data_IF_094306904538
#
_entry.id   IF_094306904538
#
_cell.length_a   1.000
_cell.length_b   1.000
_cell.length_c   1.000
_cell.angle_alpha   90.00
_cell.angle_beta   90.00
_cell.angle_gamma   90.00
#
_symmetry.space_group_name_H-M   'P 1'
#
loop_
_entity.id
_entity.type
_entity.pdbx_description
1 polymer ?
#
# COMPACT_ATOMS: atom_id res chain seq x y z
N UNK A 1 -4.67 -19.66 -0.39
CA UNK A 1 -3.36 -20.04 0.25
C UNK A 1 -4.08 -21.37 0.86
N UNK A 2 -3.29 -22.32 0.99
CA UNK A 2 -3.53 -24.00 2.21
C UNK A 2 -3.32 -23.65 3.47
N UNK A 3 -4.22 -24.21 4.42
CA UNK A 3 -3.67 -24.75 6.19
C UNK A 3 -2.52 -24.34 6.50
N UNK A 4 -1.82 -25.35 5.80
CA UNK A 4 -0.58 -26.16 6.28
C UNK A 4 0.89 -24.94 5.56
N UNK A 5 1.05 -23.96 4.68
CA UNK A 5 1.49 -23.22 4.29
C UNK A 5 0.97 -21.78 5.23
N UNK A 6 -0.26 -21.42 5.50
CA UNK A 6 -0.53 -19.98 6.93
C UNK A 6 -0.09 -20.68 7.75
N UNK A 7 -0.02 -21.63 8.71
CA UNK A 7 0.65 -21.94 9.98
C UNK A 7 2.29 -21.63 9.12
N UNK A 8 3.14 -22.18 8.66
CA UNK A 8 4.67 -22.32 8.63
C UNK A 8 4.89 -20.86 8.16
N UNK A 9 4.07 -19.85 7.98
CA UNK A 9 4.84 -18.54 7.21
C UNK A 9 4.74 -17.60 8.84
N UNK A 10 6.40 -16.87 8.82
CA UNK A 10 6.53 -15.74 9.60
C UNK A 10 5.88 -14.70 9.78
N UNK A 11 5.03 -14.17 10.69
CA UNK A 11 4.24 -12.79 10.59
C UNK A 11 4.30 -11.74 9.34
N UNK A 12 5.52 -11.62 9.66
CA UNK A 12 6.21 -10.92 8.54
C UNK A 12 5.98 -11.34 6.94
N UNK A 13 5.33 -12.14 6.94
CA UNK A 13 5.66 -12.70 5.02
C UNK A 13 4.16 -13.17 5.22
N UNK A 14 3.37 -13.41 5.85
CA UNK A 14 1.76 -13.72 5.88
C UNK A 14 0.78 -12.50 5.19
N UNK A 15 1.05 -11.82 5.61
CA UNK A 15 0.38 -10.34 4.72
C UNK A 15 0.47 -10.13 3.39
N UNK A 16 1.70 -10.67 2.80
CA UNK A 16 2.12 -10.46 1.64
C UNK A 16 2.23 -11.76 1.02
N UNK A 17 1.38 -13.00 1.80
CA UNK A 17 1.13 -14.10 1.00
C UNK A 17 -0.51 -14.25 1.10
N UNK A 18 -1.22 -13.47 1.41
CA UNK A 18 -2.48 -13.28 1.59
C UNK A 18 -2.57 -12.37 0.60
N UNK A 19 -2.39 -11.59 0.03
CA UNK A 19 -2.06 -10.37 -1.20
C UNK A 19 -1.72 -10.88 -2.54
N UNK A 20 -0.57 -11.39 -2.51
CA UNK A 20 0.60 -11.94 -3.80
C UNK A 20 -0.38 -11.81 -4.91
N UNK A 21 -1.58 -13.03 -4.51
CA UNK A 21 -2.52 -13.75 -5.42
C UNK A 21 -3.60 -13.22 -5.97
N UNK A 22 -3.75 -11.92 -5.49
CA UNK A 22 -4.46 -10.98 -6.30
C UNK A 22 -3.71 -9.47 -6.44
N UNK A 23 -2.66 -9.09 -6.41
CA UNK A 23 -2.04 -8.28 -6.73
C UNK A 23 -1.10 -8.37 -7.68
N UNK A 24 -0.19 -9.50 -7.58
CA UNK A 24 0.13 -9.98 -9.13
C UNK A 24 -0.23 -10.09 -9.82
N UNK A 25 -1.26 -10.42 -10.70
CA UNK A 25 -2.17 -10.13 -11.78
C UNK A 25 -2.75 -8.99 -12.46
N UNK A 26 -2.51 -7.96 -11.51
CA UNK A 26 -3.21 -6.65 -11.86
C UNK A 26 -1.74 -6.07 -12.09
N UNK A 27 -0.74 -6.07 -12.06
CA UNK A 27 0.41 -4.93 -12.36
C UNK A 27 0.19 -4.89 -13.67
N UNK A 28 0.84 -3.98 -13.81
CA UNK A 28 0.24 -3.23 -15.42
C UNK A 28 -0.80 -2.86 -15.98
N UNK A 29 -2.22 -3.67 -15.42
CA UNK A 29 -3.69 -3.73 -15.60
C UNK A 29 -4.34 -2.26 -15.57
N UNK A 30 -5.16 -1.92 -16.23
CA UNK A 30 -5.62 -0.78 -16.28
C UNK A 30 -6.75 -0.50 -14.97
N UNK A 31 -6.32 1.04 -14.26
CA UNK A 31 -7.06 1.39 -13.30
C UNK A 31 -8.70 1.05 -12.92
N UNK A 32 -9.67 0.63 -14.09
CA UNK A 32 -10.64 0.07 -14.04
C UNK A 32 -10.69 -1.27 -13.54
N UNK A 33 -9.83 -2.05 -13.79
CA UNK A 33 -9.60 -3.72 -13.34
C UNK A 33 -9.56 -3.71 -12.12
N UNK A 34 -8.52 -2.62 -12.13
CA UNK A 34 -8.03 -2.77 -10.23
C UNK A 34 -9.28 -2.59 -9.46
N UNK A 35 -10.46 -1.22 -9.93
CA UNK A 35 -11.51 -0.68 -9.21
C UNK A 35 -11.80 -1.78 -8.94
N UNK A 36 -12.68 -2.56 -9.74
CA UNK A 36 -13.53 -3.37 -10.27
C UNK A 36 -13.03 -4.90 -8.77
N UNK A 37 -12.12 -5.31 -9.23
CA UNK A 37 -11.53 -5.94 -8.13
C UNK A 37 -11.17 -5.63 -6.78
N UNK A 38 -10.80 -4.70 -6.27
CA UNK A 38 -10.72 -3.67 -5.03
C UNK A 38 -12.17 -3.57 -4.81
N UNK A 39 -13.08 -3.61 -5.24
CA UNK A 39 -14.58 -3.39 -4.93
C UNK A 39 -15.30 -4.74 -4.08
N UNK A 40 -14.75 -5.53 -4.94
CA UNK A 40 -14.71 -7.34 -4.55
C UNK A 40 -14.02 -8.22 -3.15
N UNK A 41 -13.37 -7.20 -2.35
CA UNK A 41 -12.42 -7.54 -1.76
C UNK A 41 -13.36 -7.28 -0.31
N UNK A 42 -13.24 -8.18 0.77
CA UNK A 42 -13.43 -7.59 1.89
C UNK A 42 -13.11 -6.43 2.65
N UNK A 43 -13.35 -5.87 3.94
CA UNK A 43 -13.18 -5.00 4.40
C UNK A 43 -11.57 -4.72 4.62
N UNK A 44 -11.24 -5.92 5.20
CA UNK A 44 -9.89 -6.25 5.22
C UNK A 44 -8.75 -6.30 4.65
N UNK A 45 -9.50 -6.97 3.43
CA UNK A 45 -8.65 -7.28 2.62
C UNK A 45 -8.24 -5.44 1.50
N UNK A 46 -8.77 -5.42 1.81
CA UNK A 46 -8.61 -3.73 0.93
C UNK A 46 -7.64 -3.24 1.66
N UNK A 47 -8.18 -2.96 3.88
CA UNK A 47 -7.05 -2.96 4.67
C UNK A 47 -5.62 -2.81 3.96
N UNK A 48 -5.45 -4.35 3.80
CA UNK A 48 -4.16 -4.97 3.15
C UNK A 48 -3.93 -4.59 1.87
N UNK A 49 -4.61 -4.29 0.84
CA UNK A 49 -4.41 -4.01 -0.60
C UNK A 49 -3.89 -2.72 -0.18
N UNK A 50 -4.47 -2.04 0.13
CA UNK A 50 -4.06 -0.39 0.26
C UNK A 50 -2.61 -0.10 1.30
N UNK A 51 -2.51 -0.62 2.00
CA UNK A 51 -1.55 -1.09 2.66
C UNK A 51 -0.18 -1.39 1.59
N UNK A 52 -0.35 -2.80 1.15
CA UNK A 52 0.72 -3.09 -0.20
C UNK A 52 0.82 -2.20 -1.25
N UNK A 53 -0.18 -1.29 -1.82
CA UNK A 53 -0.33 -0.72 -2.61
C UNK A 53 1.19 -0.04 -2.54
N UNK A 54 0.54 0.99 -1.31
CA UNK A 54 1.70 2.48 -0.78
C UNK A 54 2.99 1.68 -0.33
N UNK A 55 2.98 0.49 0.68
CA UNK A 55 4.74 0.16 0.74
C UNK A 55 5.18 -0.53 -0.39
N UNK A 56 5.12 -1.11 -1.37
CA UNK A 56 5.64 -1.77 -2.40
C UNK A 56 6.35 -1.17 -3.29
N UNK A 57 5.23 0.38 -3.44
CA UNK A 57 5.75 1.36 -3.90
C UNK A 57 7.24 2.61 -3.27
N UNK A 58 6.80 2.64 -1.84
CA UNK A 58 7.57 3.72 -1.00
C UNK A 58 8.58 2.79 -0.52
N UNK A 59 9.16 1.64 -0.29
CA UNK A 59 10.22 1.11 0.11
C UNK A 59 11.92 0.83 -0.70
N UNK A 60 11.52 1.44 -1.41
CA UNK A 60 12.77 0.86 -2.58
C UNK A 60 13.46 1.81 -2.92
N UNK A 61 13.61 3.17 -2.23
CA UNK A 61 14.52 4.00 -2.56
C UNK A 61 13.43 5.98 -1.74
N UNK A 62 14.44 6.56 -1.39
CA UNK A 62 14.06 7.92 -0.69
C UNK A 62 13.14 8.87 -1.79
N UNK A 63 13.47 8.79 -3.15
CA UNK A 63 12.48 8.97 -4.10
C UNK A 63 11.23 8.42 -4.31
N UNK A 64 11.30 6.80 -4.09
CA UNK A 64 10.09 6.60 -4.62
C UNK A 64 9.41 7.12 -3.46
N UNK A 65 10.05 6.93 -2.32
CA UNK A 65 8.79 7.44 -1.12
C UNK A 65 8.49 8.73 -1.02
N UNK A 66 8.86 9.52 -1.65
CA UNK A 66 8.61 10.74 -1.38
C UNK A 66 7.70 11.14 -2.88
N UNK A 67 8.09 10.35 -3.76
CA UNK A 67 7.06 10.49 -4.99
C UNK A 67 5.70 9.82 -4.84
N UNK A 68 5.79 8.33 -4.17
CA UNK A 68 4.02 7.89 -3.50
C UNK A 68 4.17 8.43 -2.63
N UNK A 69 4.34 8.97 -1.74
CA UNK A 69 3.78 9.98 -0.53
C UNK A 69 2.80 10.59 -1.23
N UNK A 70 3.64 12.03 -2.02
CA UNK A 70 3.01 12.88 -2.53
C UNK A 70 1.75 12.56 -3.58
N UNK A 71 1.98 11.41 -4.22
CA UNK A 71 1.07 10.74 -5.40
C UNK A 71 -0.25 10.60 -4.72
N UNK A 72 -0.33 9.73 -3.68
CA UNK A 72 -1.74 9.73 -2.81
C UNK A 72 -1.82 10.63 -1.72
N UNK A 73 -1.18 11.65 -1.48
CA UNK A 73 -1.85 13.01 -1.04
C UNK A 73 -2.70 13.79 -1.68
N UNK A 74 -1.92 13.83 -2.98
CA UNK A 74 -2.74 14.36 -4.01
C UNK A 74 -4.39 14.16 -3.85
N UNK A 75 -4.53 13.05 -3.17
CA UNK A 75 -5.77 12.05 -3.17
C UNK A 75 -6.48 11.95 -1.99
N UNK A 76 -6.90 13.04 -1.56
CA UNK A 76 -7.00 13.46 0.42
C UNK A 76 -7.83 12.09 0.94
N UNK A 77 -9.37 11.75 0.35
CA UNK A 77 -9.76 10.33 0.63
C UNK A 77 -9.08 9.05 0.90
N UNK A 78 -8.26 8.83 -0.16
CA UNK A 78 -6.98 7.60 -0.33
C UNK A 78 -6.37 7.49 0.89
N UNK A 79 -5.89 9.11 0.78
CA UNK A 79 -4.58 8.83 1.70
C UNK A 79 -5.09 8.78 3.52
N UNK A 80 -6.59 9.65 3.93
CA UNK A 80 -7.35 9.04 4.97
C UNK A 80 -7.51 7.37 5.00
N UNK A 81 -8.04 7.37 4.27
CA UNK A 81 -8.07 5.76 4.04
C UNK A 81 -6.59 4.70 4.40
N UNK A 82 -5.90 5.10 4.18
CA UNK A 82 -4.73 4.46 3.79
C UNK A 82 -4.12 4.25 5.56
N UNK A 83 -4.54 5.94 6.27
CA UNK A 83 -4.03 5.89 7.35
C UNK A 83 -5.07 5.35 8.40
N UNK A 84 -6.05 5.44 8.09
CA UNK A 84 -7.33 4.88 9.17
C UNK A 84 -6.99 3.34 9.09
N UNK A 85 -6.59 2.78 7.90
CA UNK A 85 -6.67 1.26 7.73
C UNK A 85 -5.49 0.93 8.36
N UNK A 86 -4.36 1.61 8.44
CA UNK A 86 -3.41 1.56 9.42
C UNK A 86 -3.26 1.31 10.96
N UNK A 87 -4.12 1.70 11.69
CA UNK A 87 -4.42 2.08 12.81
C UNK A 87 -5.70 0.69 12.93
N UNK A 88 -6.07 0.00 12.19
CA UNK A 88 -6.72 -1.09 12.85
C UNK A 88 -5.90 -2.23 12.40
N UNK A 89 -4.48 -2.19 12.06
CA UNK A 89 -3.65 -3.33 12.74
C UNK A 89 -2.83 -2.80 13.58
N UNK A 90 -3.45 -1.62 14.10
CA UNK A 90 -2.16 -1.78 15.51
C UNK A 90 -1.58 -0.72 15.24
N UNK A 91 -0.49 -0.41 14.24
CA UNK A 91 0.31 0.09 14.82
C UNK A 91 0.05 1.49 14.23
N UNK A 92 0.44 2.52 15.82
CA UNK A 92 0.29 3.59 15.74
C UNK A 92 1.94 4.62 15.24
N UNK A 93 2.70 3.67 15.35
CA UNK A 93 4.33 4.43 15.13
C UNK A 93 4.11 4.46 13.11
N UNK A 94 3.90 3.59 12.10
CA UNK A 94 3.90 3.90 11.01
C UNK A 94 2.55 4.81 10.36
N UNK A 95 1.62 5.26 11.14
CA UNK A 95 0.87 6.22 11.11
C UNK A 95 1.16 7.98 11.71
N UNK A 96 1.77 7.74 12.61
CA UNK A 96 2.70 8.83 13.12
C UNK A 96 3.69 9.45 12.07
N UNK A 97 4.69 8.46 11.33
CA UNK A 97 5.26 8.89 10.75
C UNK A 97 4.12 9.02 9.05
N UNK A 98 3.70 8.86 8.83
CA UNK A 98 2.83 9.07 7.55
C UNK A 98 2.19 10.64 7.76
N UNK A 99 1.54 10.71 9.23
CA UNK A 99 1.23 12.25 9.30
C UNK A 99 2.43 13.20 9.74
N UNK A 100 3.62 13.07 10.10
CA UNK A 100 4.88 13.89 10.11
C UNK A 100 5.04 14.18 8.45
N UNK A 101 5.40 13.05 7.65
CA UNK A 101 5.89 13.15 6.60
C UNK A 101 4.38 13.85 5.35
N UNK A 102 3.39 13.85 5.83
CA UNK A 102 2.60 15.16 5.19
C UNK A 102 2.19 16.01 5.15
N UNK A 103 3.13 16.40 7.14
CA UNK A 103 3.46 17.76 7.52
C UNK A 103 4.65 18.47 6.92
N UNK A 104 5.75 17.91 6.39
CA UNK A 104 6.61 18.43 5.88
C UNK A 104 6.01 18.88 4.13
N UNK A 105 5.85 17.49 3.76
CA UNK A 105 5.34 17.97 2.29
C UNK A 105 4.32 18.99 2.07
N UNK A 106 3.55 19.60 3.10
CA UNK A 106 2.31 20.27 2.92
C UNK A 106 3.11 21.85 3.09
N UNK A 107 4.59 21.93 3.83
CA UNK A 107 5.32 22.79 3.71
C UNK A 107 5.79 23.10 2.54
N UNK A 108 6.22 22.32 1.52
CA UNK A 108 6.99 22.39 0.30
C UNK A 108 5.50 22.93 -0.28
N UNK A 109 4.42 22.85 0.16
CA UNK A 109 3.02 22.83 -1.26
C UNK A 109 2.99 21.67 -1.75
N UNK A 110 3.37 20.34 -1.49
CA UNK A 110 3.36 19.35 -2.28
C UNK A 110 2.13 18.35 -1.84
N UNK A 111 1.68 17.81 -2.37
CA UNK A 111 0.87 18.46 -3.48
C UNK A 111 0.03 18.76 -3.30
N UNK A 112 -0.94 20.02 -4.24
CA UNK A 112 -2.05 20.41 -4.27
C UNK A 112 -3.40 19.94 -4.44
N UNK A 113 -3.28 18.74 -5.41
CA UNK A 113 -4.31 18.16 -6.26
C UNK A 113 -3.63 16.82 -7.32
N UNK A 114 -4.53 16.06 -7.89
CA UNK A 114 -4.16 15.46 -8.64
C UNK A 114 -4.14 15.90 -10.04
N UNK A 115 -5.16 17.09 -10.04
CA UNK A 115 -5.11 17.81 -11.38
C UNK A 115 -4.35 19.36 -11.95
N UNK A 116 -3.01 19.03 -10.44
CA UNK A 116 -2.05 20.06 -10.76
C UNK A 116 -0.69 19.07 -10.08
N UNK A 117 -0.48 18.13 -10.35
CA UNK A 117 0.22 17.30 -9.80
C UNK A 117 1.37 17.08 -10.59
N UNK A 118 2.53 18.06 -10.31
CA UNK A 118 3.69 18.87 -10.97
C UNK A 118 5.18 17.73 -10.14
N UNK A 119 4.67 16.67 -9.16
CA UNK A 119 5.44 16.01 -8.21
C UNK A 119 6.84 15.39 -9.09
N UNK A 120 8.10 15.36 -9.28
CA UNK A 120 8.77 14.87 -10.16
C UNK A 120 10.36 14.31 -8.77
N UNK A 121 10.41 12.75 -9.50
CA UNK A 121 11.20 12.12 -8.46
C UNK A 121 12.84 13.34 -8.20
N UNK A 122 13.46 14.39 -8.91
CA UNK A 122 14.56 15.00 -9.28
C UNK A 122 14.39 15.90 -8.18
N UNK A 123 12.93 16.10 -7.84
CA UNK A 123 13.05 17.68 -7.03
C UNK A 123 13.73 17.42 -5.44
N UNK A 124 14.53 15.99 -4.99
CA UNK A 124 14.80 15.60 -4.30
C UNK A 124 16.53 16.20 -4.68
N UNK A 125 16.68 15.93 -5.87
CA UNK A 125 17.72 16.37 -6.37
C UNK A 125 18.29 18.29 -6.89
N UNK A 126 17.17 18.76 -6.49
CA UNK A 126 17.02 20.17 -6.72
C UNK A 126 16.98 20.90 -5.45
N UNK A 127 16.52 20.43 -4.44
CA UNK A 127 16.00 20.90 -3.15
C UNK A 127 16.52 20.38 -1.91
N UNK A 128 17.92 20.46 -1.71
CA UNK A 128 18.51 19.73 -0.63
C UNK A 128 18.11 19.64 0.36
N UNK A 129 17.04 20.79 0.95
CA UNK A 129 16.32 21.15 2.04
C UNK A 129 14.92 19.93 2.29
N UNK A 130 14.12 19.95 0.96
CA UNK A 130 13.32 18.95 1.36
C UNK A 130 14.33 17.59 1.11
N UNK A 131 15.26 17.01 0.65
CA UNK A 131 15.80 15.90 0.97
C UNK A 131 15.95 15.77 2.18
N UNK A 132 16.46 16.56 2.65
CA UNK A 132 17.42 17.04 4.15
C UNK A 132 15.85 16.56 5.08
N UNK A 133 15.15 17.09 5.19
CA UNK A 133 13.79 16.97 5.60
C UNK A 133 13.09 15.58 5.21
N UNK A 134 12.96 14.71 4.34
CA UNK A 134 12.67 13.69 4.40
C UNK A 134 13.42 12.06 4.09
N UNK A 135 14.88 12.61 4.28
CA UNK A 135 15.88 11.65 4.69
C UNK A 135 15.80 10.91 5.77
N UNK A 136 15.13 11.11 7.27
CA UNK A 136 15.22 10.74 8.43
C UNK A 136 13.62 10.17 8.33
N UNK A 137 12.74 10.52 7.83
CA UNK A 137 11.40 9.98 7.62
C UNK A 137 11.51 8.63 6.83
N UNK A 138 12.04 8.68 5.69
CA UNK A 138 12.63 7.45 5.13
C UNK A 138 13.69 6.31 5.87
N UNK A 139 14.42 6.96 6.37
CA UNK A 139 15.41 6.04 7.51
C UNK A 139 13.98 5.49 8.50
N UNK A 140 13.28 6.19 9.20
CA UNK A 140 12.59 5.99 10.25
C UNK A 140 11.21 5.17 9.69
N UNK A 141 11.07 4.55 8.17
CA UNK A 141 9.83 4.15 7.28
C UNK A 141 10.37 2.36 7.39
N UNK A 142 11.48 2.56 6.50
CA UNK A 142 12.56 1.37 6.50
C UNK A 142 12.86 0.71 8.60
N UNK A 143 13.12 1.49 9.36
CA UNK A 143 12.99 1.12 10.61
C UNK A 143 12.38 0.25 11.19
N UNK A 144 10.93 0.83 11.29
CA UNK A 144 9.44 0.38 11.60
C UNK A 144 8.61 -0.53 10.74
N UNK A 145 8.77 -0.34 9.54
CA UNK A 145 7.81 -0.98 8.57
C UNK A 145 7.60 -2.60 8.65
N UNK A 146 9.32 -3.51 9.26
CA UNK A 146 8.85 -4.67 10.39
C UNK A 146 8.19 -5.10 11.19
N UNK A 147 8.12 -4.09 12.11
CA UNK A 147 7.29 -4.26 13.29
C UNK A 147 5.68 -3.84 12.56
N UNK A 148 5.10 -3.27 11.49
CA UNK A 148 4.47 -3.23 10.93
C UNK A 148 4.02 -4.45 10.60
N UNK A 149 4.50 -5.32 9.28
CA UNK A 149 4.24 -6.29 8.93
C UNK A 149 4.21 -7.63 9.67
N UNK A 150 4.76 -7.27 10.67
CA UNK A 150 5.06 -8.55 11.72
C UNK A 150 3.37 -8.05 12.58
N UNK A 151 2.83 -6.92 12.79
CA UNK A 151 1.41 -6.81 13.57
C UNK A 151 0.36 -6.95 12.88
N UNK A 152 0.40 -6.85 11.39
CA UNK A 152 -0.23 -7.42 9.66
C UNK A 152 -0.20 -8.65 9.90
N UNK A 153 0.77 -9.50 10.74
CA UNK A 153 0.57 -10.77 10.16
C UNK A 153 0.18 -11.54 11.75
N UNK A 154 0.09 -10.70 12.97
CA UNK A 154 -0.37 -11.42 13.66
C UNK A 154 -2.12 -10.81 14.46
N UNK A 155 -2.44 -9.86 13.47
CA UNK A 155 -3.97 -9.70 13.37
C UNK A 155 -4.66 -10.94 12.04
N UNK A 156 -3.74 -11.02 11.02
CA UNK A 156 -4.58 -12.09 9.99
C UNK A 156 -4.60 -13.53 10.60
N UNK A 157 -3.58 -13.92 11.43
CA UNK A 157 -3.46 -15.37 12.76
C UNK A 157 -4.53 -15.10 13.61
N UNK A 158 -5.37 -13.79 13.82
CA UNK A 158 -6.34 -13.53 14.78
C UNK A 158 -8.19 -13.74 14.39
N UNK A 159 -7.54 -13.74 12.88
CA UNK A 159 -9.03 -13.29 12.05
C UNK A 159 -8.66 -13.82 10.50
N UNK A 160 -8.89 -15.05 10.79
CA UNK A 160 -8.01 -15.74 9.21
C UNK A 160 -9.49 -15.76 8.42
N UNK A 161 -10.20 -16.11 8.90
CA UNK A 161 -11.73 -15.81 8.32
C UNK A 161 -11.50 -14.34 6.71
N UNK A 162 -11.05 -13.77 8.18
CA UNK A 162 -11.00 -11.88 6.81
C UNK A 162 -10.26 -12.00 5.75
N UNK A 163 -9.02 -13.07 5.20
CA UNK A 163 -8.56 -13.07 4.56
C UNK A 163 -8.30 -14.49 3.61
N UNK A 164 -8.81 -15.44 4.38
CA UNK A 164 -8.68 -16.55 3.76
C UNK A 164 -10.19 -16.87 2.53
N UNK A 165 -10.47 -15.83 1.14
CA UNK A 165 -11.76 -16.38 0.64
C UNK A 165 -11.12 -17.04 -0.61
N UNK A 166 -11.19 -18.26 -0.65
CA UNK A 166 -11.12 -18.97 -1.78
C UNK A 166 -11.80 -18.61 -3.01
N UNK A 167 -13.20 -18.28 -2.67
CA UNK A 167 -13.88 -17.88 -3.70
C UNK A 167 -13.74 -16.51 -4.54
N UNK A 168 -13.87 -15.78 -3.97
CA UNK A 168 -13.43 -14.04 -4.30
C UNK A 168 -11.45 -13.93 -5.20
N UNK A 169 -10.43 -15.25 -4.71
CA UNK A 169 -9.55 -15.59 -5.28
C UNK A 169 -9.70 -15.99 -6.52
N UNK A 170 -10.23 -17.12 -6.62
CA UNK A 170 -10.77 -17.93 -7.97
C UNK A 170 -11.36 -17.22 -9.55
N UNK A 171 -12.56 -16.36 -8.44
CA UNK A 171 -13.19 -15.50 -9.69
C UNK A 171 -12.30 -14.22 -10.62
N UNK A 172 -11.39 -13.68 -9.13
CA UNK A 172 -10.65 -12.51 -9.95
C UNK A 172 -9.63 -13.21 -10.54
N UNK A 173 -9.59 -14.15 -10.59
CA UNK A 173 -7.87 -14.80 -11.77
C UNK A 173 -8.69 -14.92 -13.02
N UNK A 174 -10.12 -15.34 -13.07
CA UNK A 174 -11.21 -15.91 -13.79
C UNK A 174 -10.86 -14.62 -14.73
N UNK A 175 -11.48 -13.69 -14.18
CA UNK A 175 -11.95 -12.01 -14.34
C UNK A 175 -10.62 -11.50 -15.12
N UNK A 176 -9.92 -11.23 -14.42
CA UNK A 176 -8.16 -10.68 -14.89
C UNK A 176 -8.18 -11.87 -16.03
N UNK A 177 -8.00 -12.88 -16.03
CA UNK A 177 -6.93 -13.66 -17.20
C UNK A 177 -8.57 -13.46 -18.87
N UNK A 178 -9.48 -13.26 -18.21
CA UNK A 178 -10.55 -12.86 -19.18
C UNK A 178 -11.02 -11.96 -20.27
N UNK A 179 -10.40 -10.87 -19.19
CA UNK A 179 -9.69 -9.23 -19.72
C UNK A 179 -8.74 -8.97 -20.57
N UNK A 180 -7.85 -9.94 -20.85
CA UNK A 180 -7.19 -10.28 -21.95
C UNK A 180 -6.97 -10.81 -23.23
N UNK A 181 -8.26 -11.07 -23.72
CA UNK A 181 -8.50 -10.60 -24.88
C UNK A 181 -9.72 -9.79 -25.17
N UNK A 182 -9.01 -9.00 -26.26
CA UNK A 182 -10.28 -8.03 -27.01
C UNK A 182 -11.66 -8.83 -27.55
N UNK A 183 -12.48 -8.53 -26.87
CA UNK A 183 -13.44 -9.37 -27.63
C UNK A 183 -13.18 -8.57 -29.14
N UNK A 184 -12.99 -9.49 -30.16
CA UNK A 184 -13.26 -9.40 -31.39
C UNK A 184 -14.59 -9.09 -32.08
#
# INVERSE_FOLDING_TARGET
>A
MNKQLFKSLDNSKLGWACMSPIMEPLRGKDPILKSQVYSELTPSQQDLFMFYAYYNHAKHSLAEYYWWTAYYLAQPKIWTEIKLRLRNFGDENIVGLLEETEEVLQKWSHPRSMESFDVSVNDLENDSLLRESLSPLYSHFQKITPFTLNQIGIYIRKHPEEFILVETQQQIKENVTNSDYPSS
#
